data_IF_281210313758
#
_entry.id   IF_281210313758
#
_cell.length_a   1.000
_cell.length_b   1.000
_cell.length_c   1.000
_cell.angle_alpha   90.00
_cell.angle_beta   90.00
_cell.angle_gamma   90.00
#
_symmetry.space_group_name_H-M   'P 1'
#
loop_
_entity.id
_entity.type
_entity.pdbx_description
1 polymer ?
#
# COMPACT_ATOMS: atom_id res chain seq x y z
N UNK A 1 -24.25 18.41 41.58
CA UNK A 1 -23.33 18.30 41.77
C UNK A 1 -22.25 17.07 41.18
N UNK A 2 -23.09 15.87 41.88
CA UNK A 2 -22.40 14.84 41.38
C UNK A 2 -22.84 14.12 40.23
N UNK A 3 -23.46 14.77 39.20
CA UNK A 3 -23.48 14.47 37.61
C UNK A 3 -22.97 15.17 36.87
N UNK A 4 -22.26 16.26 37.34
CA UNK A 4 -20.73 16.88 36.88
C UNK A 4 -19.77 16.01 37.21
N UNK A 5 -19.35 15.57 38.13
CA UNK A 5 -18.24 14.84 38.41
C UNK A 5 -18.50 13.56 37.76
N UNK A 6 -19.63 12.80 37.46
CA UNK A 6 -19.37 11.73 36.79
C UNK A 6 -19.18 11.79 35.82
N UNK A 7 -19.98 13.05 34.69
CA UNK A 7 -19.84 13.57 33.33
C UNK A 7 -18.01 13.57 32.93
N UNK A 8 -17.65 14.69 33.79
CA UNK A 8 -16.79 14.67 33.81
C UNK A 8 -15.34 13.32 33.94
N UNK A 9 -15.74 12.34 34.66
CA UNK A 9 -14.92 11.22 34.53
C UNK A 9 -14.97 10.18 33.63
N UNK A 10 -16.48 10.10 32.97
CA UNK A 10 -16.81 9.53 32.00
C UNK A 10 -16.01 10.20 30.88
N UNK A 11 -15.72 11.42 30.73
CA UNK A 11 -15.44 12.01 29.37
C UNK A 11 -13.66 12.01 29.42
N UNK A 12 -12.94 11.92 30.92
CA UNK A 12 -12.02 11.15 30.49
C UNK A 12 -11.54 9.83 30.51
N UNK A 13 -12.13 8.80 30.79
CA UNK A 13 -12.50 7.28 30.17
C UNK A 13 -12.21 7.44 29.16
N UNK A 14 -13.75 8.42 28.01
CA UNK A 14 -13.49 8.08 26.91
C UNK A 14 -12.44 8.22 25.49
N UNK A 15 -11.49 9.49 26.65
CA UNK A 15 -10.52 9.74 25.46
C UNK A 15 -9.42 9.31 25.99
N UNK A 16 -9.01 8.30 26.73
CA UNK A 16 -8.01 7.59 27.28
C UNK A 16 -8.06 6.38 26.78
N UNK A 17 -9.53 6.00 25.99
CA UNK A 17 -9.67 5.06 25.23
C UNK A 17 -9.18 4.96 23.71
N UNK A 18 -10.02 6.07 23.57
CA UNK A 18 -9.98 6.69 21.93
C UNK A 18 -8.52 6.48 21.84
N UNK A 19 -7.43 7.38 22.65
CA UNK A 19 -6.30 7.67 22.60
C UNK A 19 -5.85 6.27 21.83
N UNK A 20 -5.99 5.14 23.14
CA UNK A 20 -5.87 3.86 22.60
C UNK A 20 -5.41 3.45 21.67
N UNK A 21 -7.43 3.26 21.29
CA UNK A 21 -7.29 2.27 20.07
C UNK A 21 -6.59 3.04 18.90
N UNK A 22 -6.11 4.46 18.81
CA UNK A 22 -5.90 5.45 17.29
C UNK A 22 -4.55 4.62 18.11
N UNK A 23 -3.78 4.93 18.67
CA UNK A 23 -2.32 4.35 19.48
C UNK A 23 -2.33 2.59 18.73
N UNK A 24 -3.09 1.76 18.75
CA UNK A 24 -2.78 0.35 18.81
C UNK A 24 -3.49 0.62 17.16
N UNK A 25 -3.95 1.27 16.29
CA UNK A 25 -4.35 1.11 15.05
C UNK A 25 -3.10 2.09 14.40
N UNK A 26 -1.91 2.93 14.63
CA UNK A 26 -1.17 3.39 14.45
C UNK A 26 0.04 1.73 14.21
N UNK A 27 0.24 1.47 15.25
CA UNK A 27 1.15 0.32 15.70
C UNK A 27 0.51 -1.08 15.29
N UNK A 28 -0.37 -1.03 14.71
CA UNK A 28 -0.48 -2.32 13.34
C UNK A 28 -0.50 -1.86 11.95
N UNK A 29 -0.26 -0.62 12.08
CA UNK A 29 -0.42 0.05 10.85
C UNK A 29 1.05 -0.31 10.81
N UNK A 30 1.92 -0.02 11.56
CA UNK A 30 3.63 0.03 11.30
C UNK A 30 4.06 -1.04 11.46
N UNK A 31 3.58 -2.57 12.04
CA UNK A 31 3.61 -3.78 11.98
C UNK A 31 3.42 -4.21 10.87
N UNK A 32 2.83 -3.70 10.07
CA UNK A 32 2.30 -4.62 8.23
C UNK A 32 3.42 -3.78 7.48
N UNK A 33 4.31 -2.59 7.88
CA UNK A 33 5.04 -2.36 7.54
C UNK A 33 6.72 -2.18 7.73
N UNK A 34 6.94 -3.33 8.32
CA UNK A 34 8.58 -3.65 8.83
C UNK A 34 8.68 -4.90 9.18
N UNK A 35 9.51 -5.85 8.12
CA UNK A 35 10.77 -6.65 8.43
C UNK A 35 10.62 -6.78 7.13
N UNK A 36 12.08 -6.27 6.51
CA UNK A 36 13.09 -6.58 5.93
C UNK A 36 14.17 -5.82 6.13
N UNK A 37 15.40 -5.82 6.54
CA UNK A 37 16.79 -5.34 6.66
C UNK A 37 17.43 -4.78 5.22
N UNK A 38 17.86 -3.57 5.03
CA UNK A 38 18.35 -3.04 4.12
C UNK A 38 19.20 -4.02 2.77
N UNK A 39 18.85 -4.29 1.81
CA UNK A 39 19.83 -5.14 0.69
C UNK A 39 20.83 -4.02 0.01
N UNK A 40 21.68 -4.16 -0.04
CA UNK A 40 22.70 -2.89 -0.93
C UNK A 40 22.57 -2.83 -2.39
N UNK A 41 22.81 -1.55 -2.82
CA UNK A 41 21.94 -1.19 -3.95
C UNK A 41 22.78 -2.19 -4.98
N UNK A 42 24.01 -3.10 -5.32
CA UNK A 42 24.75 -3.03 -6.42
C UNK A 42 24.19 -4.45 -7.03
N UNK A 43 23.17 -5.51 -6.24
CA UNK A 43 22.75 -6.95 -6.96
C UNK A 43 21.35 -6.67 -8.07
N UNK A 44 20.92 -5.58 -7.71
CA UNK A 44 19.71 -5.54 -8.66
C UNK A 44 19.26 -5.01 -9.99
N UNK A 45 20.49 -5.28 -10.01
CA UNK A 45 20.46 -4.44 -12.05
C UNK A 45 20.56 -5.36 -12.62
N UNK A 46 21.56 -6.60 -12.19
CA UNK A 46 21.65 -7.90 -13.12
C UNK A 46 20.30 -8.82 -13.66
N UNK A 47 19.48 -8.99 -12.11
CA UNK A 47 18.22 -9.82 -11.83
C UNK A 47 17.07 -9.04 -13.04
N UNK A 48 17.49 -8.12 -13.80
CA UNK A 48 16.64 -7.65 -14.58
C UNK A 48 16.39 -8.02 -15.92
N UNK A 49 17.61 -8.94 -16.59
CA UNK A 49 18.03 -9.50 -17.84
C UNK A 49 17.37 -10.94 -18.28
N UNK A 50 17.09 -11.38 -17.18
CA UNK A 50 17.12 -12.66 -16.90
C UNK A 50 15.24 -13.13 -16.94
N UNK A 51 14.65 -12.01 -16.03
CA UNK A 51 13.15 -11.73 -15.82
C UNK A 51 12.19 -11.73 -16.86
N UNK A 52 12.56 -10.35 -18.38
CA UNK A 52 11.95 -10.33 -19.22
C UNK A 52 11.52 -11.75 -20.20
N UNK A 53 12.17 -13.02 -20.20
CA UNK A 53 12.37 -14.04 -20.80
C UNK A 53 10.94 -14.80 -20.39
N UNK A 54 10.29 -14.56 -18.95
CA UNK A 54 8.66 -14.88 -18.06
C UNK A 54 7.80 -13.60 -18.45
N UNK A 55 6.50 -13.84 -18.51
CA UNK A 55 5.57 -12.71 -18.97
C UNK A 55 5.47 -12.07 -17.66
N UNK A 56 5.02 -10.46 -18.12
CA UNK A 56 5.24 -9.72 -17.02
C UNK A 56 4.10 -10.20 -15.74
N UNK A 57 4.50 -9.18 -14.60
CA UNK A 57 3.23 -9.74 -13.42
C UNK A 57 1.86 -8.64 -14.12
N UNK A 58 2.49 -7.80 -14.38
CA UNK A 58 1.14 -7.28 -15.02
C UNK A 58 0.22 -8.06 -16.24
N UNK A 59 1.20 -8.47 -17.46
CA UNK A 59 0.54 -9.29 -18.20
C UNK A 59 -0.12 -11.35 -17.88
N UNK A 60 0.80 -11.48 -16.69
CA UNK A 60 0.36 -12.39 -16.12
C UNK A 60 -0.98 -12.61 -15.15
N UNK A 61 -0.97 -11.35 -14.18
CA UNK A 61 -1.52 -11.40 -13.08
C UNK A 61 -3.40 -11.24 -13.81
N UNK A 62 -4.51 -11.13 -12.90
CA UNK A 62 -5.67 -10.43 -13.66
C UNK A 62 -5.97 -9.45 -12.68
N UNK A 63 -5.13 -8.74 -11.63
CA UNK A 63 -5.37 -7.29 -11.05
C UNK A 63 -4.54 -6.49 -12.43
N UNK A 64 -3.70 -7.16 -13.11
CA UNK A 64 -2.39 -6.71 -14.22
C UNK A 64 -3.66 -5.88 -15.45
N UNK A 65 -4.35 -6.92 -15.79
CA UNK A 65 -5.36 -6.87 -16.80
C UNK A 65 -6.21 -5.59 -16.25
N UNK A 66 -6.76 -5.79 -14.76
CA UNK A 66 -7.57 -4.43 -14.83
C UNK A 66 -6.76 -2.64 -14.82
N UNK A 67 -5.24 -3.23 -14.25
CA UNK A 67 -4.48 -2.21 -14.18
C UNK A 67 -4.60 -1.58 -15.87
N UNK A 68 -4.29 -1.94 -16.87
CA UNK A 68 -4.45 -2.09 -18.31
C UNK A 68 -5.79 -1.06 -18.60
N UNK A 69 -6.76 -1.89 -18.68
CA UNK A 69 -8.36 -1.59 -18.32
C UNK A 69 -8.45 0.04 -17.89
N UNK A 70 -7.88 0.34 -16.87
CA UNK A 70 -7.90 1.57 -16.21
C UNK A 70 -7.16 2.56 -17.09
N UNK A 71 -6.14 2.29 -17.52
CA UNK A 71 -5.32 2.91 -18.73
C UNK A 71 -5.82 3.00 -19.45
N UNK A 72 -6.95 2.84 -20.36
CA UNK A 72 -7.38 2.61 -21.55
C UNK A 72 -6.65 1.74 -22.27
N UNK A 73 -6.12 0.58 -22.47
CA UNK A 73 -5.42 -0.32 -22.74
C UNK A 73 -4.01 0.26 -22.73
N UNK A 74 -3.86 1.36 -21.99
CA UNK A 74 -1.67 1.30 -22.36
C UNK A 74 -1.09 0.52 -21.46
N UNK A 75 -0.70 -0.66 -21.79
CA UNK A 75 0.42 -1.44 -20.92
C UNK A 75 1.77 -0.69 -20.59
N UNK A 76 2.22 0.06 -21.63
CA UNK A 76 3.83 0.91 -21.00
C UNK A 76 3.37 1.72 -19.69
N UNK A 77 2.38 2.10 -19.97
CA UNK A 77 2.04 3.14 -18.70
C UNK A 77 1.59 2.26 -17.35
N UNK A 78 1.23 1.02 -17.34
CA UNK A 78 0.91 0.11 -16.60
C UNK A 78 1.96 -0.45 -15.78
N UNK A 79 2.64 -0.92 -16.60
CA UNK A 79 4.42 -1.83 -16.66
C UNK A 79 5.13 -0.76 -15.56
N UNK A 80 5.00 0.89 -16.42
CA UNK A 80 5.93 1.70 -15.45
C UNK A 80 5.30 2.53 -14.13
N UNK A 81 3.88 2.55 -14.28
CA UNK A 81 3.13 3.13 -12.76
C UNK A 81 3.41 1.38 -11.51
N UNK A 82 3.47 0.02 -12.33
CA UNK A 82 4.04 -0.76 -11.31
C UNK A 82 5.32 -0.80 -10.96
N UNK A 83 6.45 -0.83 -12.11
CA UNK A 83 7.43 -0.37 -11.39
C UNK A 83 7.64 0.24 -10.63
N UNK A 84 7.33 1.52 -10.77
CA UNK A 84 7.56 3.10 -9.58
C UNK A 84 7.07 2.72 -8.34
N UNK A 85 5.80 2.04 -8.42
CA UNK A 85 4.95 1.88 -6.98
C UNK A 85 5.70 0.44 -6.44
N UNK A 86 6.75 -0.88 -6.85
CA UNK A 86 7.14 -1.76 -6.72
C UNK A 86 8.26 -1.07 -5.95
N UNK A 87 8.99 -0.01 -6.29
CA UNK A 87 10.53 0.52 -5.99
C UNK A 87 10.24 1.49 -5.04
N UNK A 88 8.91 1.84 -4.55
CA UNK A 88 7.97 2.40 -3.54
C UNK A 88 8.11 1.82 -2.78
N UNK A 89 7.21 0.21 -2.41
CA UNK A 89 7.18 -0.54 -1.74
C UNK A 89 7.80 -1.79 -1.80
N UNK A 90 9.39 -1.61 -1.63
CA UNK A 90 10.38 -2.98 -1.86
C UNK A 90 9.79 -3.87 -1.03
N UNK A 91 9.45 -5.47 -1.21
CA UNK A 91 9.02 -6.22 -0.51
C UNK A 91 7.90 -6.43 -0.08
N UNK A 92 6.79 -5.89 -1.26
CA UNK A 92 5.27 -6.30 -0.97
C UNK A 92 5.24 -7.37 -2.64
N UNK A 93 4.03 -8.17 -2.40
CA UNK A 93 3.77 -9.15 -3.08
C UNK A 93 3.23 -8.32 -4.60
N UNK A 94 3.81 -9.17 -5.66
CA UNK A 94 3.14 -7.92 -7.46
C UNK A 94 1.90 -7.78 -6.97
N UNK A 95 0.91 -8.95 -6.38
CA UNK A 95 -0.78 -8.82 -6.37
C UNK A 95 -0.47 -7.65 -5.55
N UNK A 96 -0.05 -7.38 -4.26
CA UNK A 96 -0.32 -6.02 -3.57
C UNK A 96 0.13 -4.72 -4.11
N UNK A 97 1.07 -4.91 -5.16
CA UNK A 97 1.37 -3.50 -5.82
C UNK A 97 0.41 -3.28 -6.63
N UNK A 98 0.09 -4.28 -7.53
CA UNK A 98 -0.95 -4.13 -8.55
C UNK A 98 -2.04 -3.40 -8.05
N UNK A 99 -3.13 -4.10 -6.47
CA UNK A 99 -3.77 -3.62 -5.76
C UNK A 99 -3.74 -2.29 -5.18
N UNK A 100 -2.69 -1.71 -5.04
CA UNK A 100 -2.24 -0.45 -4.68
C UNK A 100 -2.13 0.51 -5.65
N UNK A 101 -1.45 0.43 -6.78
CA UNK A 101 -1.62 1.28 -7.95
C UNK A 101 -3.03 1.09 -8.70
N UNK A 102 -4.12 0.33 -8.18
CA UNK A 102 -5.52 0.47 -9.01
C UNK A 102 -6.01 1.28 -8.31
N UNK A 103 -6.16 1.18 -6.46
CA UNK A 103 -6.47 1.92 -5.43
C UNK A 103 -6.03 3.09 -5.40
N UNK A 104 -4.92 3.62 -6.21
CA UNK A 104 -4.33 5.13 -6.48
C UNK A 104 -4.67 5.25 -7.72
N UNK A 105 -5.15 5.08 -8.90
CA UNK A 105 -5.73 5.49 -9.69
C UNK A 105 -7.19 5.87 -9.61
N UNK A 106 -8.01 4.51 -8.46
CA UNK A 106 -9.45 4.67 -8.82
C UNK A 106 -9.37 6.13 -7.41
N UNK A 107 -8.65 6.43 -6.89
CA UNK A 107 -9.09 7.76 -5.81
C UNK A 107 -8.58 8.80 -6.58
N UNK A 108 -7.68 9.10 -7.85
CA UNK A 108 -7.23 10.25 -8.19
C UNK A 108 -8.64 10.59 -9.09
N UNK A 109 -8.92 9.45 -9.79
CA UNK A 109 -10.30 9.55 -10.34
C UNK A 109 -11.69 10.17 -9.81
N UNK A 110 -11.88 10.22 -8.48
CA UNK A 110 -12.46 10.68 -7.72
C UNK A 110 -12.57 11.95 -7.36
N UNK A 111 -11.69 12.20 -7.42
CA UNK A 111 -10.85 13.53 -7.13
C UNK A 111 -10.73 15.13 -7.80
N UNK A 112 -11.55 14.54 -9.16
CA UNK A 112 -11.99 15.35 -10.27
C UNK A 112 -13.18 15.40 -10.80
#
# INVERSE_FOLDING_TARGET
>A
MFSIFINALAASFLLAAAGLLIYLFLVIREQRTGKFKRMPSRYRYQKRKSFFKRKSPVSSHRLGRRLICLLNGDVCTAERLFDHAYWRYPGQSDSWVLEKVIYDLERDRRSV
#
